data_IF_995187904845
#
_entry.id   IF_995187904845
#
_cell.length_a   1.000
_cell.length_b   1.000
_cell.length_c   1.000
_cell.angle_alpha   90.00
_cell.angle_beta   90.00
_cell.angle_gamma   90.00
#
_symmetry.space_group_name_H-M   'P 1'
#
loop_
_entity.id
_entity.type
_entity.pdbx_description
1 polymer ?
#
# COMPACT_ATOMS: atom_id res chain seq x y z
N UNK A 1 3.38 30.89 19.50
CA UNK A 1 2.47 29.50 19.52
C UNK A 1 2.23 29.04 18.09
N UNK A 2 0.87 30.07 17.03
CA UNK A 2 0.53 29.20 15.69
C UNK A 2 1.50 28.84 14.89
N UNK A 3 2.63 29.38 14.93
CA UNK A 3 3.72 29.51 13.51
C UNK A 3 3.97 28.19 14.17
N UNK A 4 4.35 27.46 15.13
CA UNK A 4 5.27 26.37 15.61
C UNK A 4 4.43 25.02 15.67
N UNK A 5 2.96 25.06 15.42
CA UNK A 5 2.21 24.37 15.73
C UNK A 5 1.96 24.25 13.95
N UNK A 6 1.86 25.06 13.43
CA UNK A 6 1.38 25.19 11.29
C UNK A 6 3.28 24.47 10.92
N UNK A 7 3.82 24.72 11.71
CA UNK A 7 5.21 24.39 11.17
C UNK A 7 4.75 22.61 11.85
N UNK A 8 4.83 22.08 12.87
CA UNK A 8 4.78 21.16 13.21
C UNK A 8 3.59 19.78 12.02
N UNK A 9 2.85 20.66 11.94
CA UNK A 9 1.54 19.57 11.00
C UNK A 9 1.89 19.65 10.13
N UNK A 10 2.91 20.53 9.17
CA UNK A 10 3.06 20.77 8.00
C UNK A 10 4.25 19.43 8.04
N UNK A 11 5.39 19.26 8.71
CA UNK A 11 6.58 18.09 9.39
C UNK A 11 5.32 16.88 9.07
N UNK A 12 4.36 16.94 9.99
CA UNK A 12 3.72 15.26 10.24
C UNK A 12 3.02 14.87 8.73
N UNK A 13 2.76 16.09 8.09
CA UNK A 13 1.79 16.04 6.69
C UNK A 13 2.97 15.29 5.50
N UNK A 14 4.17 16.33 5.76
CA UNK A 14 4.86 15.23 4.60
C UNK A 14 5.84 14.12 4.95
N UNK A 15 5.55 13.66 5.89
CA UNK A 15 6.45 12.48 6.43
C UNK A 15 5.24 11.47 6.07
N UNK A 16 3.52 11.54 5.93
CA UNK A 16 3.04 10.62 5.93
C UNK A 16 2.40 10.62 4.13
N UNK A 17 2.67 11.95 3.69
CA UNK A 17 2.57 12.05 2.07
C UNK A 17 3.77 10.82 1.92
N UNK A 18 5.28 10.73 1.79
CA UNK A 18 6.45 10.02 1.88
C UNK A 18 6.18 8.58 2.04
N UNK A 19 5.58 8.73 3.24
CA UNK A 19 5.44 6.96 3.61
C UNK A 19 3.84 6.41 2.51
N UNK A 20 3.03 7.27 2.28
CA UNK A 20 1.79 7.21 1.57
C UNK A 20 2.68 6.90 -0.06
N UNK A 21 3.17 8.10 -0.40
CA UNK A 21 4.36 7.42 -1.47
C UNK A 21 4.93 6.20 -1.98
N UNK A 22 5.73 5.84 -0.83
CA UNK A 22 6.11 4.54 -0.84
C UNK A 22 5.56 3.56 -0.88
N UNK A 23 4.58 3.46 -0.23
CA UNK A 23 3.42 1.74 -0.08
C UNK A 23 2.88 2.30 -1.67
N UNK A 24 2.56 3.59 -1.85
CA UNK A 24 2.09 3.53 -3.67
C UNK A 24 3.03 2.69 -4.98
N UNK A 25 4.34 3.12 -5.06
CA UNK A 25 5.42 2.68 -5.35
C UNK A 25 6.05 1.73 -5.60
N UNK A 26 5.62 0.63 -4.17
CA UNK A 26 5.96 -0.32 -3.97
C UNK A 26 4.67 -1.94 -4.30
N UNK A 27 3.77 -1.37 -5.11
CA UNK A 27 3.05 -2.06 -5.63
C UNK A 27 3.92 -3.26 -6.90
N UNK A 28 3.56 -4.22 -6.85
CA UNK A 28 3.52 -5.39 -7.57
C UNK A 28 2.33 -5.38 -8.80
N UNK A 29 2.65 -5.99 -9.98
CA UNK A 29 1.56 -6.07 -10.76
C UNK A 29 0.31 -6.53 -10.47
N UNK A 30 -0.35 -6.82 -9.10
CA UNK A 30 -0.95 -7.09 -8.29
C UNK A 30 -1.60 -6.08 -7.56
N UNK A 31 -1.23 -5.02 -7.40
CA UNK A 31 -1.52 -4.14 -6.47
C UNK A 31 -1.03 -4.06 -5.64
N UNK A 32 -0.23 -5.41 -5.03
CA UNK A 32 0.09 -5.24 -3.47
C UNK A 32 1.48 -4.84 -3.26
N UNK A 33 1.21 -4.00 -2.21
CA UNK A 33 2.58 -3.76 -1.69
C UNK A 33 3.90 -4.87 -1.14
N UNK A 34 4.78 -5.01 -1.22
CA UNK A 34 5.56 -5.74 -1.02
C UNK A 34 6.74 -4.81 -0.62
N UNK A 35 7.21 -5.15 1.23
CA UNK A 35 8.20 -4.27 1.93
C UNK A 35 8.73 -5.44 2.80
N UNK A 36 9.89 -5.64 2.34
CA UNK A 36 10.88 -6.50 3.41
C UNK A 36 10.24 -7.82 3.79
N UNK A 37 9.99 -8.42 2.72
CA UNK A 37 9.20 -9.73 2.74
C UNK A 37 8.37 -9.82 3.44
N UNK A 38 7.44 -8.48 3.25
CA UNK A 38 6.33 -8.70 3.63
C UNK A 38 5.34 -8.57 2.64
N UNK A 39 3.86 -9.04 2.65
CA UNK A 39 2.49 -8.52 1.36
C UNK A 39 1.89 -7.81 2.03
N UNK A 40 1.31 -6.85 2.20
CA UNK A 40 0.22 -5.89 2.47
C UNK A 40 -0.93 -5.91 1.46
N UNK A 41 -2.42 -7.09 1.89
CA UNK A 41 -3.01 -7.33 1.52
C UNK A 41 -4.23 -6.66 1.83
N UNK A 42 -4.93 -5.66 1.22
CA UNK A 42 -6.32 -5.15 0.84
C UNK A 42 -7.52 -5.86 0.93
N UNK A 43 -8.27 -6.51 1.86
CA UNK A 43 -9.52 -7.36 1.86
C UNK A 43 -10.47 -6.32 1.11
N UNK A 44 -10.81 -6.89 -0.65
CA UNK A 44 -11.93 -5.79 -0.84
C UNK A 44 -13.48 -5.94 -1.21
N UNK A 45 -13.39 -7.34 -0.45
CA UNK A 45 -14.91 -7.78 -0.44
C UNK A 45 -14.77 -8.94 0.75
N UNK A 46 -16.20 -9.76 0.62
CA UNK A 46 -16.19 -10.31 1.48
C UNK A 46 -16.60 -11.83 1.69
N UNK A 47 -15.59 -12.27 0.50
CA UNK A 47 -15.51 -13.46 -0.30
C UNK A 47 -14.83 -14.68 0.86
N UNK A 48 -13.65 -14.15 1.58
CA UNK A 48 -13.49 -14.67 3.03
C UNK A 48 -13.50 -14.29 3.98
N UNK A 49 -14.86 -14.06 4.21
CA UNK A 49 -15.41 -13.72 5.80
C UNK A 49 -15.74 -14.91 6.00
N UNK A 50 -16.08 -15.15 7.42
CA UNK A 50 -15.90 -14.23 8.68
C UNK A 50 -14.81 -14.05 9.31
N UNK A 51 -13.68 -14.88 8.49
CA UNK A 51 -12.09 -14.70 9.16
C UNK A 51 -11.01 -13.20 8.50
N UNK A 52 -11.72 -13.10 7.60
CA UNK A 52 -11.08 -12.04 6.78
C UNK A 52 -12.29 -10.89 5.94
N UNK A 53 -12.54 -9.46 7.08
CA UNK A 53 -13.37 -8.97 6.42
C UNK A 53 -13.09 -7.61 5.63
N UNK A 54 -14.28 -7.65 4.66
CA UNK A 54 -14.02 -6.30 3.87
C UNK A 54 -13.31 -4.89 4.33
N UNK A 55 -12.57 -4.72 4.23
CA UNK A 55 -11.62 -2.71 4.65
C UNK A 55 -10.53 -3.49 5.84
N UNK A 56 -10.49 -4.45 5.79
CA UNK A 56 -9.29 -4.74 6.48
C UNK A 56 -7.80 -4.86 5.76
N UNK A 57 -6.81 -4.52 6.06
CA UNK A 57 -5.42 -4.86 5.52
C UNK A 57 -4.50 -6.06 6.54
N UNK A 58 -4.33 -6.78 5.75
CA UNK A 58 -3.74 -8.03 6.05
C UNK A 58 -2.21 -7.98 5.40
N UNK A 59 -1.53 -8.68 6.62
CA UNK A 59 0.27 -8.16 6.45
C UNK A 59 0.60 -9.71 6.52
N UNK A 60 1.12 -10.29 5.71
CA UNK A 60 1.65 -11.51 5.40
C UNK A 60 2.73 -12.06 4.94
N UNK A 61 3.40 -12.99 5.31
CA UNK A 61 4.93 -13.12 4.91
C UNK A 61 4.78 -13.99 3.23
N UNK A 62 6.16 -13.19 2.32
CA UNK A 62 5.61 -13.06 1.22
C UNK A 62 7.50 -14.02 0.77
N UNK A 63 7.92 -14.19 1.66
CA UNK A 63 9.87 -14.73 1.61
C UNK A 63 9.62 -16.35 1.87
N UNK A 64 8.61 -16.56 2.79
CA UNK A 64 8.94 -17.72 3.57
C UNK A 64 8.35 -19.00 2.53
N UNK A 65 9.21 -19.82 2.47
CA UNK A 65 8.80 -21.56 1.47
C UNK A 65 7.65 -22.13 1.81
N UNK A 66 6.96 -22.16 1.23
CA UNK A 66 5.60 -22.82 1.20
C UNK A 66 5.79 -24.21 1.29
N UNK A 67 4.85 -24.62 1.88
CA UNK A 67 5.06 -26.49 2.11
C UNK A 67 3.66 -26.73 1.81
N UNK A 68 3.38 -28.35 1.73
CA UNK A 68 2.60 -29.06 1.66
C UNK A 68 1.34 -29.07 2.69
N UNK A 69 0.51 -28.70 2.86
CA UNK A 69 -0.45 -28.64 4.24
C UNK A 69 -0.56 -27.49 4.83
N UNK A 70 0.06 -25.90 4.21
CA UNK A 70 -0.37 -24.68 4.91
C UNK A 70 -1.11 -24.05 3.69
N UNK A 71 -1.40 -23.36 4.77
CA UNK A 71 -2.79 -22.51 4.13
C UNK A 71 -2.15 -21.21 3.23
N UNK A 72 -2.11 -20.49 2.33
CA UNK A 72 -1.52 -19.75 1.94
C UNK A 72 -2.92 -18.85 0.70
N UNK A 73 -2.58 -16.95 1.18
CA UNK A 73 -3.53 -16.29 -0.05
C UNK A 73 -2.74 -16.37 -1.63
N UNK A 74 -3.68 -15.86 -2.29
CA UNK A 74 -3.37 -16.13 -3.67
C UNK A 74 -4.57 -15.22 -4.11
N UNK A 75 -3.81 -15.08 -5.87
CA UNK A 75 -4.45 -14.31 -6.87
C UNK A 75 -5.48 -15.20 -7.74
N UNK A 76 -6.95 -15.51 -7.43
CA UNK A 76 -7.21 -15.68 -8.36
C UNK A 76 -8.17 -14.92 -9.70
N UNK A 77 -7.25 -14.76 -10.98
CA UNK A 77 -8.02 -14.13 -12.26
C UNK A 77 -9.07 -14.57 -12.96
N UNK A 78 -10.45 -13.98 -12.66
CA UNK A 78 -11.28 -14.30 -13.40
C UNK A 78 -11.41 -13.04 -14.43
N UNK A 79 -12.22 -13.18 -15.30
CA UNK A 79 -12.45 -12.43 -16.76
C UNK A 79 -11.89 -10.83 -16.94
N UNK A 80 -13.24 -10.61 -15.78
CA UNK A 80 -12.87 -9.22 -15.67
C UNK A 80 -12.24 -8.66 -14.15
N UNK A 81 -11.98 -8.89 -13.05
CA UNK A 81 -11.38 -9.14 -11.88
C UNK A 81 -10.68 -9.81 -11.37
N UNK A 82 -9.72 -9.01 -10.38
CA UNK A 82 -8.31 -9.83 -9.52
C UNK A 82 -9.02 -10.03 -8.10
N UNK A 83 -9.24 -11.14 -8.02
CA UNK A 83 -9.67 -11.54 -6.36
C UNK A 83 -8.92 -12.31 -5.46
N UNK A 84 -9.16 -12.00 -3.98
CA UNK A 84 -8.00 -12.47 -3.38
C UNK A 84 -8.78 -13.63 -2.68
N UNK A 85 -8.09 -15.04 -2.47
CA UNK A 85 -8.16 -16.26 -2.11
C UNK A 85 -7.52 -17.06 -1.08
N UNK A 86 -8.10 -17.39 -0.43
CA UNK A 86 -7.31 -18.67 0.64
C UNK A 86 -7.45 -20.24 -0.41
N UNK A 87 -6.10 -20.82 0.22
CA UNK A 87 -6.75 -22.18 0.36
C UNK A 87 -5.40 -23.02 0.53
N UNK A 88 -5.25 -23.88 0.64
CA UNK A 88 -4.87 -25.51 1.17
C UNK A 88 -3.86 -25.93 0.46
N UNK A 89 -2.55 -26.01 0.32
CA UNK A 89 -1.39 -26.44 -0.26
C UNK A 89 -1.41 -27.59 -0.49
N UNK A 90 -1.80 -28.85 -1.14
CA UNK A 90 -1.68 -30.08 -1.63
C UNK A 90 -0.22 -30.81 -2.22
N UNK A 91 -0.30 -30.32 -3.30
CA UNK A 91 0.84 -30.46 -3.77
C UNK A 91 1.76 -29.49 -4.23
N UNK A 92 3.27 -29.27 -4.73
CA UNK A 92 3.71 -28.43 -4.70
C UNK A 92 4.81 -28.77 -5.84
N UNK A 93 4.22 -28.18 -7.31
CA UNK A 93 5.35 -29.01 -8.27
C UNK A 93 6.72 -27.50 -9.46
N UNK A 94 7.70 -28.31 -8.78
CA UNK A 94 8.60 -27.00 -9.68
C UNK A 94 8.93 -27.64 -10.71
N UNK A 95 7.95 -26.55 -11.48
CA UNK A 95 7.95 -26.50 -13.32
C UNK A 95 8.85 -26.38 -13.94
N UNK A 96 10.11 -25.15 -13.36
CA UNK A 96 11.68 -25.11 -13.96
C UNK A 96 12.12 -24.40 -12.85
N UNK A 97 13.56 -24.32 -12.81
CA UNK A 97 14.00 -23.44 -11.45
C UNK A 97 13.90 -22.11 -10.94
N UNK A 98 12.75 -21.61 -11.75
CA UNK A 98 12.15 -20.45 -11.01
C UNK A 98 10.72 -20.30 -10.76
N UNK A 99 10.15 -21.14 -11.90
CA UNK A 99 8.64 -21.45 -12.00
C UNK A 99 8.37 -22.51 -10.77
N UNK A 100 7.24 -22.30 -10.09
CA UNK A 100 6.67 -23.16 -9.31
C UNK A 100 5.25 -23.09 -9.28
N UNK A 101 4.44 -24.38 -9.63
CA UNK A 101 2.77 -24.43 -9.17
C UNK A 101 2.87 -25.43 -8.01
N UNK A 102 1.23 -24.73 -7.41
CA UNK A 102 0.62 -25.09 -6.00
C UNK A 102 -0.69 -25.82 -6.68
N UNK A 103 -0.89 -27.30 -6.08
CA UNK A 103 -1.99 -27.58 -6.24
C UNK A 103 -2.99 -27.53 -4.87
N UNK A 104 -4.23 -26.80 -5.19
CA UNK A 104 -4.94 -26.63 -3.78
C UNK A 104 -6.10 -27.46 -3.89
N UNK A 105 -6.54 -27.04 -2.74
CA UNK A 105 -8.28 -28.18 -2.05
C UNK A 105 -8.39 -29.49 -2.82
N UNK A 106 -7.53 -29.94 -2.47
CA UNK A 106 -8.44 -31.40 -3.22
C UNK A 106 -7.99 -31.59 -4.63
N UNK A 107 -6.58 -30.88 -5.20
CA UNK A 107 -6.74 -31.10 -6.25
C UNK A 107 -7.29 -30.38 -7.70
N UNK A 108 -8.29 -29.48 -7.40
CA UNK A 108 -9.33 -28.86 -8.74
C UNK A 108 -8.72 -27.80 -8.83
N UNK A 109 -7.78 -27.35 -7.90
CA UNK A 109 -7.20 -25.70 -8.70
C UNK A 109 -5.79 -25.75 -8.29
N UNK A 110 -5.32 -25.45 -9.71
CA UNK A 110 -3.64 -25.23 -9.83
C UNK A 110 -3.50 -23.74 -10.27
N UNK A 111 -2.19 -23.08 -9.33
CA UNK A 111 -1.88 -21.83 -9.67
C UNK A 111 -0.53 -21.99 -9.68
N UNK A 112 -0.01 -21.07 -10.71
CA UNK A 112 1.17 -20.74 -10.71
C UNK A 112 1.89 -19.70 -9.76
N UNK A 113 3.31 -20.31 -9.26
CA UNK A 113 3.63 -19.30 -8.15
C UNK A 113 3.62 -17.50 -7.78
N UNK A 114 3.99 -17.38 -9.54
CA UNK A 114 3.56 -15.76 -9.58
C UNK A 114 1.97 -15.59 -9.04
N UNK A 115 0.95 -16.13 -8.63
CA UNK A 115 0.17 -16.04 -7.59
C UNK A 115 -0.41 -16.28 -6.42
N UNK A 116 0.94 -16.66 -5.82
CA UNK A 116 0.99 -16.56 -4.48
C UNK A 116 1.38 -15.10 -4.15
N UNK A 117 0.63 -14.82 -2.73
CA UNK A 117 0.52 -13.72 -2.45
C UNK A 117 1.31 -13.78 -0.82
N UNK A 118 1.41 -14.77 -0.40
CA UNK A 118 2.06 -15.08 1.07
C UNK A 118 1.12 -16.44 2.05
N UNK A 119 1.96 -16.94 3.38
CA UNK A 119 1.55 -17.73 4.12
C UNK A 119 0.44 -16.69 5.06
N UNK A 120 -0.95 -17.79 5.31
CA UNK A 120 -1.81 -16.92 6.13
C UNK A 120 -1.38 -17.49 7.90
N UNK A 121 -0.58 -18.47 8.33
CA UNK A 121 -0.42 -18.86 9.69
C UNK A 121 0.30 -17.61 10.42
N UNK A 122 0.60 -16.40 10.16
CA UNK A 122 1.44 -15.46 10.74
C UNK A 122 0.69 -14.27 10.42
N UNK A 123 -0.55 -14.26 9.78
CA UNK A 123 -1.37 -13.03 9.00
C UNK A 123 -1.50 -12.49 10.05
N UNK A 124 -1.33 -10.78 10.03
CA UNK A 124 -1.58 -10.27 11.25
C UNK A 124 -2.97 -9.04 9.94
N UNK A 125 -3.80 -8.41 11.39
CA UNK A 125 -5.02 -8.28 10.60
C UNK A 125 -5.24 -6.60 11.08
N UNK A 126 -5.46 -5.65 10.62
CA UNK A 126 -4.84 -4.34 10.97
C UNK A 126 -6.40 -4.19 10.44
N UNK A 127 -7.86 -3.98 11.09
CA UNK A 127 -9.22 -2.89 10.94
C UNK A 127 -9.44 -1.65 10.65
N UNK A 128 -10.00 -1.77 9.38
CA UNK A 128 -10.46 -0.70 8.49
C UNK A 128 -9.05 0.31 8.41
N UNK A 129 -8.15 0.17 8.77
CA UNK A 129 -6.96 0.48 7.90
C UNK A 129 -6.91 0.46 5.85
N UNK A 130 -7.41 -1.04 5.52
CA UNK A 130 -7.47 -1.59 4.38
C UNK A 130 -8.09 -0.56 3.55
N UNK A 131 -9.23 -0.22 4.68
CA UNK A 131 -10.31 0.54 3.94
C UNK A 131 -10.10 2.29 3.60
N UNK A 132 -9.22 2.98 4.38
CA UNK A 132 -8.06 4.07 4.72
C UNK A 132 -7.11 4.26 3.58
N UNK A 133 -6.25 2.69 2.97
CA UNK A 133 -5.62 2.66 1.82
C UNK A 133 -6.15 2.83 0.51
N UNK A 134 -7.25 1.99 0.57
CA UNK A 134 -7.91 2.02 -0.82
C UNK A 134 -8.50 3.64 -1.23
N UNK A 135 -8.71 4.14 -0.37
CA UNK A 135 -9.27 6.20 -0.55
C UNK A 135 -7.73 6.43 -1.26
N UNK A 136 -6.75 6.55 -0.61
CA UNK A 136 -5.75 6.77 -0.74
C UNK A 136 -5.04 6.09 -2.47
N UNK A 137 -5.37 5.08 -2.41
CA UNK A 137 -5.02 4.21 -3.79
C UNK A 137 -6.01 4.63 -4.94
N UNK A 138 -6.95 5.17 -4.51
CA UNK A 138 -7.80 5.90 -5.54
C UNK A 138 -7.30 7.04 -6.54
N UNK A 139 -7.64 7.11 -7.72
CA UNK A 139 -7.33 8.28 -8.38
C UNK A 139 -7.48 9.57 -7.36
N UNK A 140 -8.71 9.51 -7.25
CA UNK A 140 -9.56 11.02 -6.21
C UNK A 140 -8.86 10.85 -4.85
N UNK A 141 -8.68 10.27 -4.51
CA UNK A 141 -8.49 10.17 -2.82
C UNK A 141 -6.68 10.26 -2.77
N UNK A 142 -5.89 10.16 -3.88
CA UNK A 142 -4.56 10.40 -4.22
C UNK A 142 -4.47 11.86 -4.65
N UNK A 143 -5.30 11.86 -5.44
CA UNK A 143 -5.08 13.64 -5.50
C UNK A 143 -5.46 14.96 -4.70
N UNK A 144 -6.64 14.23 -3.75
CA UNK A 144 -7.48 15.62 -2.91
C UNK A 144 -6.52 14.99 -1.77
N UNK A 145 -5.84 14.24 -1.36
CA UNK A 145 -5.19 13.60 -0.14
C UNK A 145 -3.94 13.99 0.37
N UNK A 146 -2.97 13.71 -0.89
CA UNK A 146 -1.82 13.79 -1.39
C UNK A 146 -1.39 15.47 -2.33
N UNK A 147 -1.84 15.08 -3.32
CA UNK A 147 -1.22 16.27 -4.44
C UNK A 147 -1.64 17.57 -4.03
N UNK A 148 -3.01 18.00 -3.54
CA UNK A 148 -4.04 19.01 -2.96
C UNK A 148 -3.61 20.02 -2.37
N UNK A 149 -2.81 19.33 -1.34
CA UNK A 149 -2.56 20.00 -0.03
C UNK A 149 -0.89 20.02 -0.28
N UNK A 150 -0.34 19.17 -0.45
CA UNK A 150 1.09 19.60 -0.83
C UNK A 150 1.31 20.82 -1.97
N UNK A 151 0.49 20.78 -3.39
CA UNK A 151 0.76 22.24 -3.93
C UNK A 151 -0.42 22.91 -2.98
N UNK A 152 -1.13 23.00 -2.21
CA UNK A 152 -1.74 24.69 -1.40
C UNK A 152 -0.49 24.87 -0.40
N UNK A 153 0.01 24.00 -0.17
CA UNK A 153 1.78 24.14 0.75
C UNK A 153 2.31 24.82 0.12
N UNK A 154 3.09 24.28 -0.95
CA UNK A 154 4.11 25.01 -2.27
C UNK A 154 3.87 26.19 -1.95
N UNK A 155 2.43 26.50 -2.98
CA UNK A 155 1.77 28.03 -3.15
C UNK A 155 2.15 28.79 -1.77
N UNK A 156 2.06 28.32 -0.86
CA UNK A 156 2.17 28.91 0.52
C UNK A 156 3.70 29.65 0.89
N UNK A 157 4.38 28.70 0.56
CA UNK A 157 6.13 28.80 0.97
C UNK A 157 6.47 29.86 -0.63
N UNK A 158 6.26 29.61 -1.61
CA UNK A 158 6.33 31.22 -2.53
C UNK A 158 6.21 32.32 -1.95
N UNK A 159 4.84 32.33 -1.28
CA UNK A 159 4.16 33.92 -1.34
C UNK A 159 5.69 34.42 -0.16
N UNK A 160 5.61 33.43 0.80
CA UNK A 160 6.44 33.72 1.63
C UNK A 160 8.10 34.33 1.73
N UNK A 161 8.54 33.41 0.52
CA UNK A 161 9.76 34.11 -0.48
C UNK A 161 9.21 35.53 -0.75
N UNK A 162 8.73 35.12 -1.15
CA UNK A 162 8.42 36.66 -2.14
C UNK A 162 8.53 37.61 -1.49
N UNK A 163 7.49 37.38 -0.20
CA UNK A 163 7.48 38.50 0.72
C UNK A 163 8.40 38.75 1.62
N UNK A 164 9.82 38.25 1.79
CA UNK A 164 11.03 38.43 2.32
C UNK A 164 11.92 39.09 1.35
N UNK A 165 11.54 38.52 0.35
CA UNK A 165 12.31 39.16 -0.66
C UNK A 165 12.49 40.87 -0.89
N UNK A 166 11.12 40.78 -1.00
CA UNK A 166 10.39 42.59 -0.98
C UNK A 166 10.83 43.57 -0.03
N UNK A 167 10.66 42.33 0.95
CA UNK A 167 10.90 42.95 2.64
C UNK A 167 12.79 43.67 2.71
N UNK A 168 13.45 42.67 1.90
CA UNK A 168 14.77 43.06 2.12
C UNK A 168 15.49 43.89 1.05
N UNK A 169 14.43 43.99 -0.20
CA UNK A 169 15.14 44.76 -0.81
C UNK A 169 14.61 46.43 -0.38
N UNK A 170 13.45 46.53 0.35
CA UNK A 170 12.98 48.02 0.73
C UNK A 170 13.88 48.45 1.91
N UNK A 171 14.27 47.45 2.98
CA UNK A 171 15.29 48.18 3.69
C UNK A 171 16.79 48.38 2.97
N UNK A 172 17.31 47.82 2.04
CA UNK A 172 18.11 48.20 1.12
C UNK A 172 18.07 49.76 0.74
N UNK A 173 17.06 50.03 0.22
CA UNK A 173 16.74 51.33 -0.18
C UNK A 173 16.79 52.71 0.84
N UNK A 174 16.64 52.13 2.02
CA UNK A 174 16.07 53.11 2.88
C UNK A 174 17.32 53.22 3.82
N UNK A 175 18.70 52.44 3.29
CA UNK A 175 19.75 52.23 4.11
C UNK A 175 20.92 53.41 2.80
N UNK A 176 20.38 53.43 1.87
CA UNK A 176 20.61 54.18 0.89
C UNK A 176 20.43 55.52 0.71
#
# INVERSE_FOLDING_TARGET
>A
MKKLITNILVIVYMIIAIILTILLLSYNDFKITVIGGKSLVIIRDNDLAPEYNKGELVIVNSEDSVKVGQEIFYFEKTDSKTKIRKGKVEEIKQLTSKDTAYTLDGGEKSIAGKYLIGLTDDAKVIPNVGTLLSIVESKWGFLFIIILPALLLAINQIGVVFSGIKEARKEEKTKA
#
